data_IF_750243125735
#
_entry.id   IF_750243125735
#
_cell.length_a   1.000
_cell.length_b   1.000
_cell.length_c   1.000
_cell.angle_alpha   90.00
_cell.angle_beta   90.00
_cell.angle_gamma   90.00
#
_symmetry.space_group_name_H-M   'P 1'
#
loop_
_entity.id
_entity.type
_entity.pdbx_description
1 polymer ?
#
# COMPACT_ATOMS: atom_id res chain seq x y z
N UNK A 1 15.76 3.05 -7.73
CA UNK A 1 13.99 2.77 -8.74
C UNK A 1 13.46 2.05 -8.65
N UNK A 2 11.88 2.14 -7.97
CA UNK A 2 11.06 1.11 -7.59
C UNK A 2 10.55 -0.18 -8.71
N UNK A 3 10.63 0.53 -10.03
CA UNK A 3 10.29 -0.34 -10.83
C UNK A 3 10.47 -1.81 -11.17
N UNK A 4 11.49 -1.83 -10.46
CA UNK A 4 12.06 -3.76 -10.97
C UNK A 4 11.49 -4.48 -10.08
N UNK A 5 10.88 -3.29 -8.91
CA UNK A 5 10.45 -4.40 -7.40
C UNK A 5 8.85 -4.48 -7.95
N UNK A 6 7.88 -3.91 -8.39
CA UNK A 6 6.58 -3.51 -8.28
C UNK A 6 6.52 -3.70 -9.65
N UNK A 7 6.75 -3.17 -10.95
CA UNK A 7 6.55 -3.82 -11.99
C UNK A 7 5.16 -4.59 -12.55
N UNK A 8 4.92 -5.80 -11.81
CA UNK A 8 3.47 -6.36 -12.00
C UNK A 8 2.65 -5.93 -10.93
N UNK A 9 2.82 -5.20 -10.04
CA UNK A 9 2.23 -4.46 -9.13
C UNK A 9 1.38 -3.27 -9.25
N UNK A 10 2.26 -2.36 -9.90
CA UNK A 10 2.48 -0.76 -10.39
C UNK A 10 2.72 -0.12 -11.68
N UNK A 11 2.07 0.97 -12.38
CA UNK A 11 2.66 1.62 -12.94
C UNK A 11 2.79 2.64 -12.73
N UNK A 12 4.20 3.51 -13.24
CA UNK A 12 4.57 4.48 -12.86
C UNK A 12 4.22 5.49 -14.04
N UNK A 13 3.53 6.37 -13.65
CA UNK A 13 3.33 7.23 -14.94
C UNK A 13 3.56 8.94 -14.70
N UNK A 14 4.36 9.61 -15.84
CA UNK A 14 5.08 10.64 -15.65
C UNK A 14 3.77 12.13 -15.94
N UNK A 15 3.63 13.07 -15.14
CA UNK A 15 2.43 14.09 -14.91
C UNK A 15 3.57 15.33 -14.88
N UNK A 16 3.30 16.18 -15.78
CA UNK A 16 3.76 17.42 -16.33
C UNK A 16 2.98 18.45 -15.20
N UNK A 17 3.81 19.15 -14.47
CA UNK A 17 2.68 19.88 -13.93
C UNK A 17 4.17 21.14 -13.52
N UNK A 18 3.36 22.78 -13.86
CA UNK A 18 4.18 24.11 -13.71
C UNK A 18 5.63 23.69 -14.53
N UNK A 19 5.68 23.14 -15.52
CA UNK A 19 7.17 22.74 -16.31
C UNK A 19 7.87 21.22 -15.39
N UNK A 20 7.54 21.17 -14.32
CA UNK A 20 8.40 20.27 -13.55
C UNK A 20 7.76 18.58 -13.82
N UNK A 21 8.87 17.36 -13.88
CA UNK A 21 7.83 16.12 -14.09
C UNK A 21 7.74 15.39 -12.51
N UNK A 22 6.45 15.42 -12.08
CA UNK A 22 6.53 14.32 -11.23
C UNK A 22 6.06 12.94 -11.96
N UNK A 23 6.63 11.90 -11.00
CA UNK A 23 5.49 10.38 -11.28
C UNK A 23 5.23 10.17 -10.21
N UNK A 24 3.53 9.42 -10.57
CA UNK A 24 2.44 8.87 -10.15
C UNK A 24 2.63 7.44 -10.19
N UNK A 25 2.33 6.50 -9.04
CA UNK A 25 2.28 5.34 -8.69
C UNK A 25 0.75 5.11 -9.19
N UNK A 26 0.68 4.29 -10.14
CA UNK A 26 -1.20 3.38 -9.92
C UNK A 26 -0.48 2.31 -9.61
N UNK A 27 -0.99 2.22 -8.57
CA UNK A 27 -1.07 0.45 -7.78
C UNK A 27 -2.20 -0.55 -8.16
N UNK A 28 -2.05 -1.28 -9.57
CA UNK A 28 -3.26 -2.30 -10.03
C UNK A 28 -3.54 -3.26 -9.17
N UNK A 29 -2.61 -3.45 -8.82
CA UNK A 29 -2.80 -5.20 -7.74
C UNK A 29 -4.00 -4.67 -6.85
N UNK A 30 -4.67 -5.75 -6.82
CA UNK A 30 -5.78 -5.98 -5.88
C UNK A 30 -5.53 -7.58 -4.78
N UNK A 31 -5.28 -7.47 -3.77
CA UNK A 31 -5.11 -8.65 -2.53
C UNK A 31 -6.12 -8.37 -2.11
N UNK A 32 -6.80 -9.75 -2.15
CA UNK A 32 -7.82 -9.67 -0.49
C UNK A 32 -6.73 -10.50 0.31
N UNK A 33 -6.00 -9.88 1.06
CA UNK A 33 -5.12 -10.52 2.21
C UNK A 33 -5.86 -9.70 3.78
N UNK A 34 -6.89 -9.16 3.89
CA UNK A 34 -6.99 -8.64 5.00
C UNK A 34 -8.00 -9.63 5.81
N UNK A 35 -7.61 -10.07 7.08
CA UNK A 35 -8.02 -10.29 8.16
C UNK A 35 -9.36 -9.75 8.59
N UNK A 36 -10.72 -9.92 8.46
CA UNK A 36 -11.49 -8.87 8.84
C UNK A 36 -11.74 -9.43 10.38
N UNK A 37 -11.82 -10.46 10.91
CA UNK A 37 -12.30 -10.97 11.58
C UNK A 37 -11.12 -10.86 12.82
N UNK A 38 -9.95 -10.78 12.83
CA UNK A 38 -8.99 -10.21 13.66
C UNK A 38 -8.43 -8.61 13.98
N UNK A 39 -8.89 -7.88 12.14
CA UNK A 39 -8.50 -6.83 11.99
C UNK A 39 -9.33 -6.03 12.89
N UNK A 40 -8.50 -5.09 13.74
CA UNK A 40 -8.96 -3.99 15.12
C UNK A 40 -8.57 -2.76 13.83
N UNK A 41 -10.16 -2.31 14.55
CA UNK A 41 -10.85 -0.87 13.44
C UNK A 41 -11.24 0.17 13.97
N UNK A 42 -10.47 1.49 13.75
CA UNK A 42 -11.66 2.68 14.25
C UNK A 42 -12.97 2.92 13.85
N UNK A 43 -13.51 2.62 14.60
CA UNK A 43 -14.89 3.65 13.74
C UNK A 43 -15.53 4.61 14.67
N UNK A 44 -15.89 5.56 14.08
CA UNK A 44 -17.11 6.93 14.26
C UNK A 44 -17.95 6.81 13.43
N UNK A 45 -19.10 7.06 14.60
CA UNK A 45 -20.97 7.32 13.82
C UNK A 45 -20.88 5.61 13.08
N UNK A 46 -20.80 4.55 13.24
CA UNK A 46 -21.05 2.96 12.77
C UNK A 46 -19.50 3.23 11.68
N UNK A 47 -19.28 4.09 11.01
CA UNK A 47 -18.54 3.71 9.69
C UNK A 47 -17.17 3.71 10.21
N UNK A 48 -16.13 2.75 8.95
CA UNK A 48 -14.86 2.29 9.50
C UNK A 48 -14.31 3.38 8.85
N UNK A 49 -13.30 4.14 9.88
CA UNK A 49 -12.32 5.48 9.42
C UNK A 49 -10.81 4.97 9.01
N UNK A 50 -10.53 4.08 10.08
CA UNK A 50 -8.75 3.82 10.31
C UNK A 50 -8.21 2.54 10.62
N UNK A 51 -7.32 1.89 10.56
CA UNK A 51 -7.08 0.98 10.89
C UNK A 51 -6.15 0.90 11.90
N UNK A 52 -6.67 0.38 13.20
CA UNK A 52 -5.72 0.27 14.23
C UNK A 52 -4.63 -0.52 14.88
N UNK A 53 -5.17 -1.69 14.49
CA UNK A 53 -4.07 -3.03 14.34
C UNK A 53 -4.75 -3.52 12.98
N UNK A 54 -3.79 -3.75 11.44
CA UNK A 54 -4.32 -4.63 10.88
C UNK A 54 -3.62 -5.95 10.52
N UNK A 55 -4.34 -6.87 10.61
CA UNK A 55 -4.04 -8.31 10.51
C UNK A 55 -3.89 -8.82 8.89
N UNK A 56 -3.11 -9.18 8.61
CA UNK A 56 -2.64 -10.00 7.41
C UNK A 56 -2.48 -11.07 7.15
N UNK A 57 -2.95 -11.79 6.01
CA UNK A 57 -3.55 -13.53 5.82
C UNK A 57 -1.71 -13.57 4.89
N UNK A 58 -0.86 -13.99 5.21
CA UNK A 58 0.35 -13.54 4.83
C UNK A 58 0.25 -14.80 3.16
N UNK A 59 -0.03 -15.88 3.36
CA UNK A 59 0.05 -16.79 2.32
C UNK A 59 -0.67 -15.78 1.10
N UNK A 60 -1.49 -15.30 1.26
CA UNK A 60 -2.16 -14.31 0.51
C UNK A 60 -1.42 -12.85 -0.58
N UNK A 61 -0.29 -12.81 0.43
CA UNK A 61 0.49 -11.90 0.05
C UNK A 61 1.86 -12.19 -0.60
N UNK A 62 2.29 -11.86 -2.03
CA UNK A 62 3.67 -12.26 -2.89
C UNK A 62 4.81 -11.10 -1.94
N UNK A 63 5.56 -11.42 -2.04
CA UNK A 63 7.14 -10.74 -1.92
C UNK A 63 8.38 -10.77 -2.94
N UNK A 64 8.36 -9.06 -3.39
CA UNK A 64 7.95 -7.99 -2.56
C UNK A 64 6.27 -7.70 -3.41
N UNK A 65 5.84 -7.39 -2.65
CA UNK A 65 4.30 -6.78 -3.06
C UNK A 65 4.01 -5.27 -2.49
N UNK A 66 3.53 -4.43 -3.48
CA UNK A 66 2.66 -3.39 -3.32
C UNK A 66 1.25 -3.39 -4.13
N UNK A 67 0.14 -3.13 -2.79
CA UNK A 67 -1.16 -3.79 -3.41
C UNK A 67 -1.81 -3.04 -2.74
N UNK A 68 -3.68 -3.09 -3.40
CA UNK A 68 -4.86 -2.12 -2.68
C UNK A 68 -5.56 -3.75 -1.93
N UNK A 69 -6.26 -3.49 -1.09
CA UNK A 69 -7.10 -3.87 -0.58
C UNK A 69 -8.55 -4.13 -1.25
N UNK A 70 -9.28 -5.04 -1.42
CA UNK A 70 -11.12 -4.98 -1.86
C UNK A 70 -11.78 -4.17 -0.97
N UNK A 71 -11.93 -3.00 -0.01
CA UNK A 71 -12.24 -2.72 1.35
C UNK A 71 -12.36 -1.20 0.29
N UNK A 72 -13.90 -0.51 -0.19
CA UNK A 72 -13.73 0.75 -0.56
C UNK A 72 -13.80 2.31 0.37
N UNK A 73 -13.81 1.68 1.65
CA UNK A 73 -13.61 2.92 2.55
C UNK A 73 -12.14 3.27 2.43
N UNK A 74 -11.09 2.12 2.03
CA UNK A 74 -9.89 2.51 2.04
C UNK A 74 -8.89 2.12 0.46
N UNK A 75 -9.75 2.54 -0.56
CA UNK A 75 -9.15 2.69 -1.95
C UNK A 75 -8.36 3.66 -2.29
N UNK A 76 -8.38 4.74 -1.16
CA UNK A 76 -7.62 5.82 -1.48
C UNK A 76 -6.05 5.59 -0.77
N UNK A 77 -5.89 3.91 -0.32
CA UNK A 77 -4.65 3.33 0.86
C UNK A 77 -3.87 2.56 -0.23
N UNK A 78 -2.48 2.34 -0.21
CA UNK A 78 -2.04 0.69 -0.92
C UNK A 78 -0.71 0.69 0.43
N UNK A 79 -0.69 -0.70 0.41
CA UNK A 79 0.07 -1.25 1.28
C UNK A 79 1.17 -1.90 0.65
N UNK A 80 2.32 -2.01 1.33
CA UNK A 80 3.69 -2.17 0.72
C UNK A 80 4.26 -3.59 1.92
N UNK A 81 5.06 -4.51 1.42
CA UNK A 81 5.52 -5.52 1.78
C UNK A 81 7.09 -4.29 2.56
N UNK A 82 7.26 -5.11 3.84
CA UNK A 82 8.38 -4.67 4.17
C UNK A 82 10.19 -4.39 3.03
N UNK A 83 10.22 -5.09 2.33
CA UNK A 83 11.53 -4.97 0.91
C UNK A 83 10.86 -3.52 0.03
N UNK A 84 9.24 -3.83 -0.10
CA UNK A 84 9.16 -2.75 -1.27
C UNK A 84 9.35 -1.44 -0.07
N UNK A 85 9.49 -1.66 0.97
CA UNK A 85 9.11 0.49 2.10
C UNK A 85 10.79 0.39 2.22
N UNK A 86 11.67 -0.79 2.56
CA UNK A 86 13.07 -0.77 2.44
C UNK A 86 13.53 -0.40 1.25
N UNK A 87 13.25 -0.91 0.33
CA UNK A 87 13.79 -0.23 -1.35
C UNK A 87 13.61 1.34 -1.49
N UNK A 88 12.24 1.72 -1.31
CA UNK A 88 11.97 2.96 -0.99
C UNK A 88 12.94 4.31 -0.37
N UNK A 89 12.83 3.44 1.25
CA UNK A 89 13.32 4.50 1.90
C UNK A 89 15.26 4.43 1.84
N UNK A 90 15.56 3.32 1.00
CA UNK A 90 16.97 3.32 0.39
C UNK A 90 17.42 4.33 -0.97
N UNK A 91 16.33 4.38 -1.51
CA UNK A 91 16.28 5.13 -2.73
C UNK A 91 16.50 6.74 -2.68
N UNK A 92 16.26 7.12 -1.89
CA UNK A 92 16.52 8.79 -1.01
C UNK A 92 15.08 9.44 -1.71
N UNK A 93 14.40 8.80 -2.59
CA UNK A 93 12.69 9.24 -3.01
C UNK A 93 11.75 10.08 -2.14
N UNK A 94 11.21 10.79 -2.11
CA UNK A 94 10.53 11.49 -1.21
C UNK A 94 8.43 11.44 -1.90
N UNK A 95 7.74 11.74 -0.81
CA UNK A 95 6.36 11.74 -1.74
C UNK A 95 5.85 10.71 -1.17
N UNK A 96 6.08 10.14 -0.15
CA UNK A 96 5.38 8.68 0.35
C UNK A 96 5.63 8.83 1.72
N UNK A 97 4.75 8.36 2.60
CA UNK A 97 4.87 8.06 4.08
C UNK A 97 4.25 7.09 4.44
N UNK A 98 5.33 6.19 4.96
CA UNK A 98 4.37 4.63 5.89
C UNK A 98 4.20 4.71 6.96
N UNK A 99 2.57 4.17 7.44
CA UNK A 99 2.05 3.94 8.63
C UNK A 99 2.65 2.77 9.19
N UNK A 100 1.90 2.65 10.31
CA UNK A 100 2.30 1.20 11.27
C UNK A 100 1.84 0.03 10.62
N UNK A 101 2.42 -1.04 11.19
CA UNK A 101 2.93 -2.48 10.32
C UNK A 101 1.89 -2.98 10.70
N UNK A 102 1.09 -4.01 9.98
CA UNK A 102 0.42 -4.67 10.91
C UNK A 102 1.03 -5.86 11.06
N UNK A 103 0.33 -7.10 11.58
CA UNK A 103 0.58 -8.20 11.68
C UNK A 103 0.05 -9.01 10.92
N UNK A 104 1.52 -10.37 10.37
CA UNK A 104 1.15 -11.37 9.58
C UNK A 104 0.88 -12.66 9.60
N UNK A 105 0.26 -13.28 9.73
CA UNK A 105 -0.46 -15.17 10.18
C UNK A 105 -0.42 -15.44 9.06
#
# INVERSE_FOLDING_TARGET
>A
MLEPLVGHAAQFLPVTINDDTFWVIKVNLVVDALDLERTEFFRSDGAIHEFEKPVWIGNRIESPALFRIPMHEFRHKFFATAEVKEAYEASGCGGMRFWFPGEVI
#
